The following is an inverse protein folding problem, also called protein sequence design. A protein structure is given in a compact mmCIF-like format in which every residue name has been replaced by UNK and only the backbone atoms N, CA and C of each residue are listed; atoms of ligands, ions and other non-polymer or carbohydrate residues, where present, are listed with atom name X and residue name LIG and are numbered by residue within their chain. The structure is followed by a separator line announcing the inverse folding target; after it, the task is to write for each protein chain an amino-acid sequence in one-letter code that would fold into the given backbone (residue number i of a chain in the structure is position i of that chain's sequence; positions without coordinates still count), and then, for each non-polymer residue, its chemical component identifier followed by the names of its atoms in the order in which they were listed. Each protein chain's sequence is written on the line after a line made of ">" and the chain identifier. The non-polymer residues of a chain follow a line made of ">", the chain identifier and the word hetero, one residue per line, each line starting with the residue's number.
data_IF_665613905164
#
_entry.id   IF_665613905164
#
_cell.length_a   1.000
_cell.length_b   1.000
_cell.length_c   1.000
_cell.angle_alpha   90.00
_cell.angle_beta   90.00
_cell.angle_gamma   90.00
#
_symmetry.space_group_name_H-M   'P 1'
#
loop_
_entity.id
_entity.type
_entity.pdbx_description
1 polymer ?
#
# COMPACT_ATOMS: atom_id res chain seq x y z
N UNK A 1 0.18 -20.43 -16.07
CA UNK A 1 0.66 -19.81 -14.99
C UNK A 1 0.04 -19.60 -13.68
N UNK A 2 -0.69 -20.29 -13.59
CA UNK A 2 -1.80 -20.06 -12.30
C UNK A 2 -1.51 -21.27 -11.03
N UNK A 3 -0.47 -20.54 -10.22
CA UNK A 3 -0.31 -20.61 -9.12
C UNK A 3 -1.21 -21.15 -8.32
N UNK A 4 -2.18 -22.47 -8.06
CA UNK A 4 -2.98 -21.70 -6.35
C UNK A 4 -2.30 -21.70 -5.58
N UNK A 5 -2.61 -20.96 -4.38
CA UNK A 5 -2.06 -20.21 -3.16
C UNK A 5 -2.56 -21.25 -2.16
N UNK A 6 -2.73 -22.64 -2.48
CA UNK A 6 -3.03 -24.14 -1.10
C UNK A 6 -2.91 -24.38 -0.13
N UNK A 7 -1.48 -23.81 -0.41
CA UNK A 7 0.02 -24.78 0.70
C UNK A 7 0.45 -23.44 1.16
N UNK A 8 0.98 -23.33 2.41
CA UNK A 8 1.84 -22.18 2.75
C UNK A 8 3.23 -21.97 2.29
N UNK A 9 3.86 -23.08 1.48
CA UNK A 9 5.28 -22.79 0.40
C UNK A 9 4.64 -22.66 -0.66
N UNK A 10 3.31 -22.70 -1.53
CA UNK A 10 3.06 -21.65 -2.51
C UNK A 10 2.92 -19.93 -2.24
N UNK A 11 2.30 -19.90 -0.99
CA UNK A 11 2.39 -18.49 -0.41
C UNK A 11 3.86 -17.99 -0.25
N UNK A 12 4.78 -18.74 0.54
CA UNK A 12 5.80 -18.35 0.04
C UNK A 12 6.76 -18.14 -0.97
N UNK A 13 6.52 -19.15 -2.03
CA UNK A 13 7.32 -18.92 -3.29
C UNK A 13 6.11 -17.76 -4.03
N UNK A 14 5.46 -17.68 -3.52
CA UNK A 14 4.40 -16.13 -4.19
C UNK A 14 5.15 -15.38 -3.88
N UNK A 15 5.41 -15.06 -2.59
CA UNK A 15 5.80 -14.18 -1.57
C UNK A 15 7.63 -13.55 -2.28
N UNK A 16 8.43 -14.43 -2.31
CA UNK A 16 9.75 -14.20 -2.72
C UNK A 16 9.32 -13.38 -4.29
N UNK A 17 8.91 -14.16 -4.99
CA UNK A 17 8.45 -13.32 -6.31
C UNK A 17 7.85 -11.94 -6.65
N UNK A 18 7.30 -11.77 -5.51
CA UNK A 18 6.62 -11.05 -5.84
C UNK A 18 6.21 -9.40 -4.71
N UNK A 19 6.82 -9.88 -3.65
CA UNK A 19 6.86 -8.87 -2.14
C UNK A 19 7.78 -7.40 -3.09
N UNK A 20 9.09 -8.28 -3.54
CA UNK A 20 9.97 -6.76 -3.50
C UNK A 20 9.58 -5.89 -4.97
N UNK A 21 8.50 -6.91 -5.80
CA UNK A 21 8.09 -5.66 -6.90
C UNK A 21 6.76 -5.24 -6.09
N UNK A 22 5.83 -5.56 -5.24
CA UNK A 22 5.21 -5.04 -4.84
C UNK A 22 5.29 -3.75 -3.58
N UNK A 23 6.10 -4.05 -2.54
CA UNK A 23 7.06 -3.02 -2.17
C UNK A 23 7.39 -1.72 -2.97
N UNK A 24 8.18 -2.29 -4.33
CA UNK A 24 8.31 -0.97 -4.90
C UNK A 24 7.63 -0.55 -5.45
N UNK A 25 6.16 -0.77 -5.71
CA UNK A 25 4.64 -0.30 -6.61
C UNK A 25 4.08 0.42 -5.13
N UNK A 26 4.24 0.10 -3.91
CA UNK A 26 3.72 0.42 -2.86
C UNK A 26 4.23 1.94 -2.86
N UNK A 27 5.81 1.69 -1.96
CA UNK A 27 6.69 2.52 -1.47
C UNK A 27 6.44 4.06 -2.26
N UNK A 28 6.68 3.89 -3.76
CA UNK A 28 6.19 4.87 -5.05
C UNK A 28 5.12 5.93 -4.54
N UNK A 29 4.22 5.72 -3.77
CA UNK A 29 2.64 6.06 -3.33
C UNK A 29 2.15 6.63 -2.17
N UNK A 30 3.21 5.71 -0.97
CA UNK A 30 3.19 6.04 0.20
C UNK A 30 4.16 6.05 1.33
N UNK A 31 5.13 5.80 0.91
CA UNK A 31 6.50 6.00 1.56
C UNK A 31 7.06 4.31 2.04
N UNK A 32 8.15 4.21 2.05
CA UNK A 32 9.06 2.87 2.15
C UNK A 32 8.10 2.07 3.59
N UNK A 33 7.55 3.12 4.71
CA UNK A 33 7.18 2.54 5.91
C UNK A 33 5.89 1.84 5.88
N UNK A 34 5.26 2.50 5.16
CA UNK A 34 3.89 1.87 5.12
C UNK A 34 4.18 1.31 4.42
N UNK A 35 4.52 0.76 3.18
CA UNK A 35 4.32 0.12 2.14
C UNK A 35 5.15 -1.12 2.63
N UNK A 36 6.03 -1.59 3.62
CA UNK A 36 6.50 -2.76 4.12
C UNK A 36 4.43 -3.17 5.14
N UNK A 37 4.31 -2.40 5.53
CA UNK A 37 2.77 -2.92 6.09
C UNK A 37 2.19 -3.06 5.52
N UNK A 38 1.94 -2.53 4.33
CA UNK A 38 0.93 -2.72 3.05
C UNK A 38 0.91 -4.16 2.66
N UNK A 39 2.30 -4.30 2.44
CA UNK A 39 2.92 -5.54 1.70
C UNK A 39 2.38 -6.71 2.98
N UNK A 40 2.93 -6.77 4.19
CA UNK A 40 2.22 -7.82 4.82
C UNK A 40 0.60 -8.08 4.93
N UNK A 41 0.05 -6.97 4.91
CA UNK A 41 -1.39 -7.24 4.92
C UNK A 41 -2.03 -7.49 3.65
N UNK A 42 -1.37 -7.30 2.51
CA UNK A 42 -1.69 -8.16 1.15
C UNK A 42 -1.89 -9.56 0.91
N UNK A 43 -0.42 -9.78 1.57
CA UNK A 43 -0.40 -11.23 1.67
C UNK A 43 -1.23 -12.39 2.96
N UNK A 44 -1.38 -11.54 3.70
CA UNK A 44 -2.52 -12.01 4.92
C UNK A 44 -3.92 -12.34 4.34
N UNK A 45 -3.98 -10.99 3.86
CA UNK A 45 -5.87 -10.85 2.93
C UNK A 45 -5.84 -11.84 1.90
N UNK A 46 -4.25 -12.27 1.10
CA UNK A 46 -4.74 -13.08 0.30
C UNK A 46 -4.79 -14.58 0.48
N UNK A 47 -4.10 -14.97 1.54
CA UNK A 47 -4.30 -16.08 2.40
C UNK A 47 -5.27 -16.59 2.92
N UNK A 48 -5.86 -15.49 3.84
CA UNK A 48 -7.50 -15.62 4.31
C UNK A 48 -8.51 -15.48 3.31
N UNK A 49 -8.37 -15.39 2.08
CA UNK A 49 -9.39 -15.38 1.11
C UNK A 49 -8.86 -16.19 -0.03
N UNK A 50 -8.27 -16.83 0.16
CA UNK A 50 -7.44 -18.32 -1.03
C UNK A 50 -8.54 -18.48 -1.43
N UNK A 51 -9.36 -19.17 -0.54
CA UNK A 51 -10.90 -20.20 -1.05
C UNK A 51 -12.20 -19.01 -1.94
N UNK A 52 -11.41 -18.04 -1.63
CA UNK A 52 -12.47 -17.31 -2.81
C UNK A 52 -11.63 -16.66 -4.60
N UNK A 53 -10.87 -16.98 -4.29
CA UNK A 53 -9.39 -16.80 -5.88
C UNK A 53 -10.40 -18.10 -6.71
N UNK A 54 -10.60 -17.25 -7.89
CA UNK A 54 -11.22 -18.16 -8.93
C UNK A 54 -9.96 -17.79 -10.28
N UNK A 55 -9.27 -18.61 -10.40
CA UNK A 55 -8.40 -18.59 -11.58
C UNK A 55 -8.77 -18.64 -12.65
N UNK A 56 -10.40 -18.12 -12.89
CA UNK A 56 -10.27 -18.17 -14.52
C UNK A 56 -10.77 -16.81 -14.77
N UNK A 57 -10.67 -15.75 -13.46
CA UNK A 57 -11.14 -14.34 -13.90
C UNK A 57 -9.91 -13.61 -13.74
N UNK A 58 -8.71 -13.79 -12.96
CA UNK A 58 -7.45 -13.48 -12.67
C UNK A 58 -6.45 -14.45 -12.44
N UNK A 59 -5.07 -14.27 -13.04
CA UNK A 59 -3.82 -15.25 -12.06
C UNK A 59 -3.45 -14.09 -10.96
N UNK A 60 -2.97 -15.07 -9.96
CA UNK A 60 -2.81 -14.65 -8.89
C UNK A 60 -1.92 -13.39 -8.52
N UNK A 61 -1.14 -13.65 -9.74
CA UNK A 61 -0.35 -11.98 -9.39
C UNK A 61 -1.29 -11.02 -9.73
N UNK A 62 -2.36 -10.91 -10.68
CA UNK A 62 -3.50 -9.66 -10.86
C UNK A 62 -4.25 -9.33 -9.83
N UNK A 63 -4.76 -10.99 -9.09
CA UNK A 63 -5.38 -10.75 -7.63
C UNK A 63 -4.78 -9.82 -6.65
N UNK A 64 -3.34 -10.32 -6.54
CA UNK A 64 -2.40 -9.45 -5.51
C UNK A 64 -2.59 -8.29 -5.53
N UNK A 65 -2.36 -7.80 -7.20
CA UNK A 65 -2.29 -6.24 -6.96
C UNK A 65 -3.57 -5.49 -7.02
N UNK A 66 -4.71 -5.96 -6.90
CA UNK A 66 -6.17 -6.02 -6.48
C UNK A 66 -6.23 -5.43 -5.32
N UNK A 67 -5.84 -6.82 -4.24
CA UNK A 67 -5.96 -6.97 -3.15
C UNK A 67 -5.11 -4.89 -2.80
N UNK A 68 -4.12 -4.90 -3.13
CA UNK A 68 -3.16 -3.98 -2.93
C UNK A 68 -3.30 -2.90 -3.00
N UNK A 69 -4.11 -2.33 -4.32
CA UNK A 69 -4.42 -1.28 -4.67
C UNK A 69 -5.99 -0.64 -4.27
N UNK A 70 -6.50 -1.97 -3.29
CA UNK A 70 -7.47 -1.64 -2.37
C UNK A 70 -7.38 -1.16 -1.47
N UNK A 71 -5.79 -1.87 -0.32
CA UNK A 71 -5.79 -1.21 0.84
C UNK A 71 -4.91 0.05 0.63
N UNK A 72 -4.53 0.25 -0.95
CA UNK A 72 -3.80 1.59 -0.91
C UNK A 72 -5.17 2.37 -1.06
N UNK A 73 -6.38 2.27 -1.32
CA UNK A 73 -6.80 3.32 -1.30
C UNK A 73 -7.57 3.68 -0.01
N UNK A 74 -7.80 2.42 1.05
CA UNK A 74 -8.26 2.46 2.46
C UNK A 74 -7.11 3.29 2.71
N UNK A 75 -5.82 3.12 3.12
CA UNK A 75 -4.70 4.21 3.27
C UNK A 75 -4.83 5.15 2.95
N UNK A 76 -4.88 5.78 1.61
CA UNK A 76 -5.10 7.06 1.25
C UNK A 76 -6.19 7.86 1.94
N UNK A 77 -8.00 6.97 2.10
CA UNK A 77 -8.74 7.83 2.48
C UNK A 77 -8.38 7.82 4.27
N UNK A 78 -7.62 6.97 4.89
CA UNK A 78 -7.63 7.04 6.63
C UNK A 78 -6.44 8.28 6.76
N UNK A 79 -5.40 8.58 5.83
CA UNK A 79 -4.62 9.67 5.56
C UNK A 79 -4.93 10.85 5.30
N UNK A 80 -5.58 10.96 4.44
CA UNK A 80 -6.58 12.00 4.32
C UNK A 80 -7.74 12.48 5.29
N UNK A 81 -8.34 11.41 5.93
CA UNK A 81 -9.02 11.63 7.44
C UNK A 81 -8.04 12.23 8.52
N UNK A 82 -6.99 11.39 8.86
CA UNK A 82 -6.27 11.91 9.92
C UNK A 82 -6.00 13.21 9.58
N UNK A 83 -5.35 13.81 8.58
CA UNK A 83 -5.29 15.53 8.17
C UNK A 83 -6.21 16.27 8.56
N UNK A 84 -7.16 15.57 7.83
CA UNK A 84 -8.87 16.68 8.21
C UNK A 84 -9.05 16.31 9.92
N UNK A 85 -9.07 15.26 10.51
CA UNK A 85 -8.71 15.85 11.53
C UNK A 85 -7.61 16.36 12.33
N UNK A 86 -6.44 16.23 12.42
CA UNK A 86 -5.28 17.06 12.08
C UNK A 86 -5.89 18.94 12.05
N UNK A 87 -6.50 18.68 11.03
CA UNK A 87 -6.50 20.22 10.69
C UNK A 87 -7.77 21.32 11.48
N UNK A 88 -8.79 20.15 12.05
CA UNK A 88 -9.59 20.17 12.94
C UNK A 88 -9.48 20.61 13.90
N UNK A 89 -8.21 20.43 14.37
CA UNK A 89 -7.71 20.44 16.08
C UNK A 89 -6.55 21.11 16.00
N UNK A 90 -6.22 22.01 14.81
CA UNK A 90 -5.06 22.83 14.79
C UNK A 90 -3.61 22.17 14.93
N UNK A 91 -2.72 22.08 14.16
CA UNK A 91 -1.15 22.06 13.82
C UNK A 91 -0.29 21.99 15.35
N UNK A 92 0.34 21.48 15.98
CA UNK A 92 0.84 21.33 17.10
C UNK A 92 2.32 22.59 16.76
N UNK A 93 2.14 23.87 16.67
CA UNK A 93 3.51 24.74 16.14
C UNK A 93 4.35 24.49 16.83
N UNK A 94 5.54 23.27 17.15
CA UNK A 94 6.67 23.25 17.67
C UNK A 94 7.43 23.84 16.66
N UNK A 95 8.02 24.85 16.64
CA UNK A 95 9.04 24.94 16.05
C UNK A 95 9.95 24.57 16.75
N UNK A 96 11.32 23.93 16.13
CA UNK A 96 12.75 24.74 16.09
C UNK A 96 13.58 23.83 14.89
N UNK A 97 14.39 24.78 13.64
CA UNK A 97 15.09 24.27 13.11
C UNK A 97 15.00 23.72 11.79
N UNK A 98 14.42 24.79 11.00
CA UNK A 98 14.66 24.42 9.29
C UNK A 98 15.74 24.53 9.15
N UNK A 99 16.55 23.37 8.60
CA UNK A 99 18.49 23.38 8.56
C UNK A 99 17.76 23.02 6.74
N UNK A 100 17.40 24.07 5.48
CA UNK A 100 17.68 24.13 4.43
C UNK A 100 17.36 22.50 3.21
N UNK A 101 16.48 22.88 2.42
CA UNK A 101 16.20 22.42 1.09
C UNK A 101 15.30 21.55 1.56
N UNK A 102 13.83 21.59 0.63
CA UNK A 102 13.74 22.09 -0.15
C UNK A 102 11.84 22.11 -0.28
N UNK A 103 11.67 23.53 -0.18
CA UNK A 103 10.45 24.03 -0.01
C UNK A 103 9.09 23.40 -1.53
N UNK A 104 9.49 22.20 -1.91
CA UNK A 104 8.47 22.17 -3.16
C UNK A 104 7.34 20.72 -2.74
N UNK A 105 7.66 20.32 -1.45
CA UNK A 105 6.30 18.86 -1.81
C UNK A 105 4.72 19.40 -1.27
N UNK A 106 4.40 20.48 -0.76
CA UNK A 106 2.83 20.82 -0.19
C UNK A 106 1.98 21.44 -1.53
N UNK A 107 3.53 21.64 -2.68
CA UNK A 107 2.54 22.11 -4.02
C UNK A 107 2.15 20.69 -4.71
N UNK A 108 2.08 19.60 -4.69
CA UNK A 108 1.79 18.50 -5.68
C UNK A 108 0.84 17.89 -5.80
N UNK A 109 -0.28 17.91 -4.56
CA UNK A 109 -1.44 17.31 -4.04
C UNK A 109 -2.83 17.85 -4.63
N UNK A 110 -2.46 19.01 -5.32
CA UNK A 110 -3.66 19.64 -6.48
C UNK A 110 -2.70 20.00 -7.47
N UNK A 111 -3.61 18.88 -9.00
CA UNK A 111 -3.80 19.21 -10.11
C UNK A 111 -3.36 17.81 -11.02
N UNK A 112 -4.26 16.81 -11.31
CA UNK A 112 -4.12 16.59 -12.47
C UNK A 112 -5.57 16.00 -12.81
N UNK A 113 -5.61 17.33 -14.13
CA UNK A 113 -6.96 16.65 -15.27
C UNK A 113 -8.01 15.67 -15.25
#
# INVERSE_FOLDING_TARGET
>A
MTEPVDTPDDLARLYDRHARPLHGYLARRVGSEAADDLVAEAFLVLWEQRHTFDPSRAGARAWLYGIATNLLRHHARSEVRRMRAWARHGWPSRSRRCGRRSATCCCWWRGRT
#
